data_IF_497045742729
#
_entry.id   IF_497045742729
#
_cell.length_a   1.000
_cell.length_b   1.000
_cell.length_c   1.000
_cell.angle_alpha   90.00
_cell.angle_beta   90.00
_cell.angle_gamma   90.00
#
_symmetry.space_group_name_H-M   'P 1'
#
loop_
_entity.id
_entity.type
_entity.pdbx_description
1 polymer ?
#
# COMPACT_ATOMS: atom_id res chain seq x y z
N UNK A 1 9.77 14.54 -1.22
CA UNK A 1 9.87 13.20 -1.64
C UNK A 1 8.66 12.49 -0.84
N UNK A 2 8.90 12.73 0.09
CA UNK A 2 8.28 11.74 1.00
C UNK A 2 6.74 11.62 0.77
N UNK A 3 6.09 13.09 0.80
CA UNK A 3 4.94 13.11 0.67
C UNK A 3 4.35 12.55 -0.71
N UNK A 4 5.65 12.10 -1.82
CA UNK A 4 4.68 11.82 -3.11
C UNK A 4 4.90 10.15 -3.10
N UNK A 5 5.89 9.86 -2.26
CA UNK A 5 5.60 8.17 -1.79
C UNK A 5 4.35 7.78 -1.27
N UNK A 6 3.82 8.49 -0.33
CA UNK A 6 3.01 8.45 0.52
C UNK A 6 1.65 8.20 -0.09
N UNK A 7 1.63 9.61 -1.22
CA UNK A 7 0.54 9.50 -1.92
C UNK A 7 0.19 8.53 -2.97
N UNK A 8 1.45 7.99 -3.37
CA UNK A 8 1.22 6.80 -4.53
C UNK A 8 0.64 5.72 -3.72
N UNK A 9 1.65 5.29 -2.51
CA UNK A 9 0.93 4.28 -1.77
C UNK A 9 -0.82 4.35 -1.09
N UNK A 10 -1.39 5.55 -0.99
CA UNK A 10 -2.45 5.76 -1.13
C UNK A 10 -3.76 5.56 -2.14
N UNK A 11 -3.11 6.41 -3.43
CA UNK A 11 -3.21 6.08 -4.65
C UNK A 11 -3.55 4.25 -5.04
N UNK A 12 -2.64 3.47 -4.27
CA UNK A 12 -2.40 2.24 -4.68
C UNK A 12 -3.63 1.50 -4.13
N UNK A 13 -3.43 1.97 -2.60
CA UNK A 13 -4.37 1.23 -1.64
C UNK A 13 -5.82 1.42 -2.36
N UNK A 14 -6.12 2.97 -2.53
CA UNK A 14 -7.53 2.81 -3.07
C UNK A 14 -7.75 2.17 -4.82
N UNK A 15 -6.98 2.25 -5.37
CA UNK A 15 -7.29 1.40 -6.61
C UNK A 15 -7.41 -0.05 -6.49
N UNK A 16 -6.67 -0.60 -5.24
CA UNK A 16 -7.12 -1.74 -4.49
C UNK A 16 -8.19 -2.41 -4.00
N UNK A 17 -8.73 -1.21 -3.70
CA UNK A 17 -10.37 -1.39 -3.57
C UNK A 17 -11.34 -1.02 -4.09
N UNK A 18 -11.18 -0.86 -5.10
CA UNK A 18 -12.00 -0.38 -6.16
C UNK A 18 -12.63 -1.40 -6.87
N UNK A 19 -13.26 -2.31 -7.09
CA UNK A 19 -13.42 -3.22 -8.23
C UNK A 19 -13.74 -3.25 -9.33
N UNK A 20 -14.49 -1.82 -9.29
CA UNK A 20 -15.06 -1.69 -11.00
C UNK A 20 -13.94 -0.92 -11.57
N UNK A 21 -12.68 -0.20 -11.70
CA UNK A 21 -11.83 -0.38 -12.27
C UNK A 21 -10.84 -1.73 -12.41
N UNK A 22 -10.73 -2.25 -11.54
CA UNK A 22 -10.30 -3.69 -11.99
C UNK A 22 -10.56 -4.69 -13.09
N UNK A 23 -12.14 -4.32 -13.70
CA UNK A 23 -12.51 -5.16 -14.41
C UNK A 23 -12.29 -4.70 -16.02
N UNK A 24 -11.75 -3.81 -15.76
CA UNK A 24 -11.70 -3.03 -17.43
C UNK A 24 -10.21 -3.06 -17.74
N UNK A 25 -8.95 -3.09 -16.97
CA UNK A 25 -7.60 -2.80 -17.26
C UNK A 25 -7.12 -4.35 -18.01
N UNK A 26 -6.38 -3.78 -19.16
CA UNK A 26 -5.41 -4.67 -19.50
C UNK A 26 -4.54 -5.23 -18.85
N UNK A 27 -3.95 -7.01 -18.49
CA UNK A 27 -2.26 -7.28 -17.67
C UNK A 27 -1.68 -5.87 -17.72
N UNK A 28 -0.67 -5.57 -19.35
CA UNK A 28 0.13 -4.66 -19.81
C UNK A 28 -0.38 -3.31 -19.01
N UNK A 29 -1.00 -2.74 -19.13
CA UNK A 29 -1.54 -1.64 -18.45
C UNK A 29 -1.21 -1.73 -16.81
N UNK A 30 -1.73 -2.57 -15.71
CA UNK A 30 -1.60 -2.86 -14.45
C UNK A 30 0.25 -2.75 -13.82
N UNK A 31 0.35 -3.26 -14.91
CA UNK A 31 1.89 -3.38 -14.97
C UNK A 31 2.87 -1.88 -14.84
N UNK A 32 2.15 -1.66 -16.17
CA UNK A 32 3.26 0.03 -16.19
C UNK A 32 2.25 0.46 -15.41
N UNK A 33 1.27 1.04 -14.88
CA UNK A 33 0.68 1.77 -13.72
C UNK A 33 1.64 1.46 -12.19
N UNK A 34 1.90 0.26 -12.18
CA UNK A 34 2.92 0.08 -10.76
C UNK A 34 4.28 0.28 -10.91
N UNK A 35 4.84 0.33 -12.49
CA UNK A 35 6.21 0.85 -12.50
C UNK A 35 6.34 2.52 -12.22
N UNK A 36 4.91 3.09 -12.52
CA UNK A 36 5.06 4.31 -12.45
C UNK A 36 4.33 4.99 -10.89
N UNK A 37 3.99 4.27 -10.12
CA UNK A 37 3.91 4.41 -9.05
C UNK A 37 5.17 4.74 -8.36
N UNK A 38 5.98 3.29 -8.50
CA UNK A 38 7.25 3.25 -7.89
C UNK A 38 8.46 4.57 -8.60
N UNK A 39 8.13 4.69 -9.79
CA UNK A 39 9.21 5.52 -10.31
C UNK A 39 8.93 6.83 -9.83
N UNK A 40 8.04 7.37 -9.43
CA UNK A 40 7.61 8.80 -9.29
C UNK A 40 8.07 9.44 -8.40
N UNK A 41 8.34 8.66 -7.00
CA UNK A 41 8.75 9.13 -5.87
C UNK A 41 10.57 9.88 -6.48
N UNK A 42 11.20 8.72 -7.18
CA UNK A 42 12.88 8.73 -7.42
C UNK A 42 12.62 10.37 -8.40
N UNK A 43 11.44 10.25 -9.41
CA UNK A 43 11.91 11.05 -10.37
C UNK A 43 11.84 12.73 -10.07
N UNK A 44 11.04 12.87 -8.42
CA UNK A 44 10.58 13.92 -8.17
C UNK A 44 11.88 14.18 -7.06
N UNK A 45 12.57 13.17 -6.96
CA UNK A 45 13.57 13.46 -5.45
C UNK A 45 14.76 13.78 -6.54
N UNK A 46 15.04 13.33 -7.78
CA UNK A 46 16.30 13.59 -8.59
C UNK A 46 15.98 14.97 -9.11
N UNK A 47 15.00 15.33 -9.30
CA UNK A 47 14.77 16.71 -9.92
C UNK A 47 15.22 17.97 -8.97
N UNK A 48 14.34 17.79 -7.74
CA UNK A 48 14.68 18.35 -6.50
C UNK A 48 16.04 18.55 -5.82
N UNK A 49 17.18 17.46 -6.19
CA UNK A 49 18.53 17.43 -6.12
C UNK A 49 19.38 17.90 -6.99
N UNK A 50 19.23 17.58 -8.01
CA UNK A 50 19.57 18.40 -9.34
C UNK A 50 19.71 19.61 -9.17
N UNK A 51 18.57 20.21 -8.92
CA UNK A 51 17.83 22.18 -8.83
C UNK A 51 18.71 22.81 -7.84
N UNK A 52 18.99 21.54 -6.50
CA UNK A 52 19.34 21.97 -5.19
C UNK A 52 20.92 22.25 -5.74
N UNK A 53 21.56 21.16 -6.16
CA UNK A 53 22.77 21.24 -6.29
C UNK A 53 23.02 22.56 -7.41
N UNK A 54 22.53 22.69 -8.60
CA UNK A 54 23.28 23.47 -9.32
C UNK A 54 23.01 24.85 -8.64
N UNK A 55 21.67 25.45 -7.77
CA UNK A 55 21.82 26.69 -7.27
C UNK A 55 23.37 26.61 -6.42
N UNK A 56 23.46 25.49 -5.58
CA UNK A 56 24.58 25.80 -4.06
C UNK A 56 25.71 25.84 -5.74
N UNK A 57 26.03 25.43 -6.59
CA UNK A 57 27.13 25.90 -7.45
C UNK A 57 27.24 27.43 -7.82
N UNK A 58 26.06 27.91 -8.15
CA UNK A 58 25.69 29.23 -8.52
C UNK A 58 25.71 30.23 -7.47
N UNK A 59 25.43 30.07 -6.15
CA UNK A 59 25.35 30.75 -5.32
C UNK A 59 25.79 30.08 -3.90
N UNK A 60 27.96 30.32 -4.30
CA UNK A 60 28.24 29.51 -3.18
C UNK A 60 28.04 30.45 -1.61
N UNK A 61 27.85 31.43 -1.84
CA UNK A 61 28.10 32.44 -0.44
C UNK A 61 26.27 32.13 -0.36
N UNK A 62 25.69 31.77 -0.64
CA UNK A 62 23.70 31.12 0.53
C UNK A 62 24.64 30.29 1.01
N UNK A 63 24.99 29.18 1.07
CA UNK A 63 25.53 28.02 1.21
C UNK A 63 25.51 27.94 3.15
N UNK A 64 24.52 28.13 3.79
CA UNK A 64 25.25 28.65 5.12
C UNK A 64 25.24 27.04 6.44
N UNK A 65 26.13 26.65 6.95
CA UNK A 65 25.76 26.35 7.90
C UNK A 65 25.58 26.20 9.23
N UNK A 66 25.54 27.48 9.74
CA UNK A 66 25.08 28.23 10.59
C UNK A 66 24.20 27.73 11.24
N UNK A 67 23.23 27.78 10.22
CA UNK A 67 21.40 27.71 11.12
C UNK A 67 21.01 26.19 11.54
N UNK A 68 22.16 25.10 10.61
CA UNK A 68 21.84 23.67 11.26
C UNK A 68 23.15 23.20 11.47
N UNK A 69 23.75 22.66 12.35
CA UNK A 69 25.16 22.15 13.17
C UNK A 69 25.23 20.38 12.28
N UNK A 70 24.48 19.99 11.76
CA UNK A 70 24.08 18.82 11.37
C UNK A 70 23.96 18.78 9.49
N UNK A 71 23.68 19.93 8.93
CA UNK A 71 24.11 19.95 7.43
C UNK A 71 23.61 21.41 6.98
N UNK A 72 24.35 21.61 5.63
CA UNK A 72 24.17 22.87 4.99
C UNK A 72 22.73 22.93 4.64
N UNK A 73 22.19 24.34 4.33
CA UNK A 73 21.24 24.85 4.19
C UNK A 73 21.55 25.73 3.04
N UNK A 74 20.49 25.40 1.85
CA UNK A 74 20.91 26.50 1.29
C UNK A 74 19.44 27.82 1.68
N UNK A 75 20.09 29.09 1.91
CA UNK A 75 19.24 30.27 2.16
C UNK A 75 18.56 30.45 0.61
N UNK A 76 18.02 29.90 0.23
CA UNK A 76 17.14 30.67 -1.09
C UNK A 76 15.62 30.67 -1.19
N UNK A 77 15.14 31.77 -1.29
CA UNK A 77 13.85 31.51 -0.81
C UNK A 77 12.68 31.21 -1.69
N UNK A 78 13.18 31.62 -3.14
CA UNK A 78 11.87 31.04 -4.08
C UNK A 78 12.09 29.14 -3.96
N UNK A 79 13.30 28.73 -3.70
CA UNK A 79 13.22 27.59 -4.23
C UNK A 79 12.55 26.94 -2.40
N UNK A 80 12.89 27.11 -1.65
CA UNK A 80 11.97 26.65 -0.64
C UNK A 80 10.56 26.80 -0.53
N UNK A 81 9.92 27.83 -0.65
CA UNK A 81 8.33 28.19 -0.80
C UNK A 81 8.53 27.28 -2.17
N UNK A 82 8.75 27.33 -3.33
CA UNK A 82 8.52 26.04 -4.64
C UNK A 82 8.08 24.66 -3.58
N UNK A 83 9.42 24.27 -3.08
CA UNK A 83 9.43 23.06 -2.92
C UNK A 83 8.34 22.67 -1.53
N UNK A 84 8.21 24.08 -0.56
CA UNK A 84 6.79 23.56 0.33
C UNK A 84 5.69 23.92 -0.89
N UNK A 85 5.38 24.88 -1.22
CA UNK A 85 4.10 24.64 -1.87
C UNK A 85 3.84 23.30 -3.00
N UNK A 86 4.68 23.04 -3.50
CA UNK A 86 4.60 21.49 -4.07
C UNK A 86 4.22 20.35 -2.69
N UNK A 87 4.67 20.42 -1.35
CA UNK A 87 4.47 19.51 -0.89
C UNK A 87 2.99 20.04 0.28
N UNK A 88 2.35 21.18 0.26
CA UNK A 88 1.44 21.41 0.28
C UNK A 88 0.19 20.28 -0.45
N UNK A 89 0.34 21.23 -1.64
CA UNK A 89 -0.38 20.71 -2.87
C UNK A 89 -0.69 19.11 -3.27
N UNK A 90 0.72 18.20 -2.99
CA UNK A 90 0.44 16.79 -2.34
C UNK A 90 -0.64 16.32 -1.30
N UNK A 91 0.04 17.09 -0.60
CA UNK A 91 -0.74 17.00 1.20
C UNK A 91 -2.53 16.62 1.04
N UNK A 92 -2.66 17.75 0.46
CA UNK A 92 -3.77 17.86 0.10
C UNK A 92 -4.59 17.05 -0.73
N UNK A 93 -4.15 16.55 -1.87
CA UNK A 93 -4.34 15.51 -2.81
C UNK A 93 -4.47 14.28 -1.51
N UNK A 94 -3.39 14.00 -0.98
CA UNK A 94 -3.44 12.75 0.08
C UNK A 94 -4.38 13.05 0.34
N UNK A 95 -5.14 13.91 1.29
CA UNK A 95 -6.21 13.85 1.98
C UNK A 95 -7.63 13.73 1.46
N UNK A 96 -7.63 14.36 0.41
CA UNK A 96 -8.71 14.07 -0.38
C UNK A 96 -9.01 12.34 -1.20
N UNK A 97 -8.13 12.09 -1.16
CA UNK A 97 -7.84 10.29 -1.25
C UNK A 97 -8.26 9.65 -0.32
N UNK A 98 -7.99 9.74 0.82
CA UNK A 98 -8.26 9.32 2.10
C UNK A 98 -9.23 9.29 2.45
N UNK A 99 -9.77 10.46 2.32
CA UNK A 99 -11.23 10.88 2.64
C UNK A 99 -12.32 9.85 1.81
N UNK A 100 -11.99 10.28 0.25
CA UNK A 100 -12.81 9.11 -0.30
C UNK A 100 -12.54 7.90 0.31
N UNK A 101 -11.34 7.42 0.36
CA UNK A 101 -11.21 5.63 0.78
C UNK A 101 -11.78 5.72 2.23
N UNK A 102 -12.00 6.22 2.83
CA UNK A 102 -12.69 6.32 4.23
C UNK A 102 -14.37 6.42 3.87
N UNK A 103 -14.66 7.01 3.17
CA UNK A 103 -16.05 6.96 2.95
C UNK A 103 -16.41 5.95 1.94
N UNK A 104 -15.79 5.02 1.39
CA UNK A 104 -15.97 3.48 0.48
C UNK A 104 -15.83 2.82 1.47
N UNK A 105 -15.13 3.02 2.67
CA UNK A 105 -14.18 1.72 3.31
C UNK A 105 -15.93 1.82 4.87
N UNK A 106 -16.12 2.74 4.68
CA UNK A 106 -17.20 3.10 5.68
C UNK A 106 -18.74 2.50 5.30
N UNK A 107 -19.15 2.93 3.81
CA UNK A 107 -19.89 2.32 2.95
C UNK A 107 -20.03 0.78 3.75
N UNK A 108 -18.95 -0.14 2.74
CA UNK A 108 -18.45 -1.09 2.78
C UNK A 108 -18.47 -2.01 3.97
N UNK A 109 -18.07 -0.99 5.02
CA UNK A 109 -18.12 -1.65 6.46
C UNK A 109 -19.94 -1.46 7.42
N UNK A 110 -20.10 -0.63 6.66
CA UNK A 110 -21.66 -0.45 7.27
C UNK A 110 -22.65 -1.62 6.27
N UNK A 111 -22.33 -1.95 5.33
CA UNK A 111 -23.04 -3.02 4.14
C UNK A 111 -22.86 -4.44 5.00
N UNK A 112 -22.03 -4.75 5.20
CA UNK A 112 -21.35 -5.75 5.70
C UNK A 112 -22.13 -6.22 7.30
N UNK A 113 -21.92 -4.80 7.90
CA UNK A 113 -22.84 -4.94 9.17
C UNK A 113 -24.16 -5.11 8.99
N UNK A 114 -24.97 -4.77 8.07
CA UNK A 114 -26.23 -4.75 7.83
C UNK A 114 -26.72 -6.30 7.71
N UNK A 115 -25.36 -6.99 6.88
CA UNK A 115 -25.57 -8.16 6.12
C UNK A 115 -25.91 -10.03 7.35
N UNK A 116 -25.47 -9.11 8.69
CA UNK A 116 -25.34 -10.14 10.08
C UNK A 116 -23.85 -10.94 9.74
N UNK A 117 -23.08 -10.58 8.57
CA UNK A 117 -21.92 -11.38 8.94
C UNK A 117 -20.82 -10.92 10.20
N UNK A 118 -20.48 -11.56 10.61
CA UNK A 118 -19.42 -11.78 11.68
C UNK A 118 -17.97 -10.93 10.47
N UNK A 119 -17.15 -10.71 10.02
CA UNK A 119 -16.57 -10.17 9.07
C UNK A 119 -15.47 -10.03 9.83
N UNK A 120 -14.31 -10.87 10.18
CA UNK A 120 -13.04 -10.69 10.60
C UNK A 120 -12.68 -9.65 9.26
N UNK A 121 -13.29 -8.45 8.84
CA UNK A 121 -12.59 -7.00 8.40
C UNK A 121 -11.42 -6.79 9.54
N UNK A 122 -10.08 -6.75 8.38
CA UNK A 122 -9.28 -6.23 9.51
C UNK A 122 -9.41 -5.34 10.09
N UNK A 123 -9.69 -5.18 11.35
CA UNK A 123 -10.17 -3.66 12.01
C UNK A 123 -8.73 -3.41 12.26
N UNK A 124 -7.61 -4.03 11.96
CA UNK A 124 -6.03 -3.75 12.18
C UNK A 124 -6.00 -2.60 11.04
N UNK A 125 -6.08 -2.72 9.74
CA UNK A 125 -6.66 -2.11 8.24
C UNK A 125 -6.95 -0.59 8.39
N UNK A 126 -8.35 -0.74 8.90
CA UNK A 126 -9.00 0.39 9.26
C UNK A 126 -7.94 1.33 10.28
N UNK A 127 -7.72 0.96 11.59
CA UNK A 127 -6.82 1.23 12.57
C UNK A 127 -5.55 2.25 11.82
N UNK A 128 -4.83 0.89 10.68
CA UNK A 128 -3.64 2.08 10.30
C UNK A 128 -3.66 2.70 9.62
N UNK A 129 -4.89 2.95 8.66
CA UNK A 129 -5.19 3.86 7.60
C UNK A 129 -5.50 5.20 8.56
N UNK A 130 -6.31 4.78 9.68
CA UNK A 130 -6.56 6.24 10.50
C UNK A 130 -5.04 7.30 11.22
N UNK A 131 -4.73 5.84 11.81
CA UNK A 131 -3.18 6.26 12.70
C UNK A 131 -2.76 7.16 11.34
N UNK A 132 -2.38 6.39 10.17
CA UNK A 132 -1.28 7.21 9.42
C UNK A 132 -2.21 8.81 8.36
N UNK A 133 -3.51 8.26 8.68
CA UNK A 133 -4.29 9.68 8.39
C UNK A 133 -3.99 10.54 9.34
N UNK A 134 -3.89 10.57 10.64
CA UNK A 134 -3.86 11.48 11.92
C UNK A 134 -2.53 12.04 11.41
N UNK A 135 -1.32 11.44 11.27
CA UNK A 135 -0.07 11.45 11.04
C UNK A 135 0.65 12.18 10.05
N UNK A 136 -0.56 12.27 8.78
CA UNK A 136 -0.49 13.19 7.52
C UNK A 136 -0.85 14.40 7.88
N UNK A 137 -2.16 14.45 8.68
CA UNK A 137 -2.34 15.75 9.20
C UNK A 137 -1.85 16.69 9.97
N UNK A 138 -0.95 15.79 10.99
CA UNK A 138 0.38 16.56 12.35
C UNK A 138 1.28 16.70 11.13
N UNK A 139 1.77 16.48 10.36
CA UNK A 139 2.72 16.55 9.23
C UNK A 139 2.61 18.06 8.52
N UNK A 140 1.09 18.12 8.37
CA UNK A 140 0.38 19.25 7.19
C UNK A 140 0.36 20.72 8.09
N UNK A 141 0.21 20.11 9.27
CA UNK A 141 -0.01 21.03 10.65
C UNK A 141 1.48 22.07 10.86
N UNK A 142 2.49 21.02 10.55
CA UNK A 142 4.03 20.88 10.67
C UNK A 142 4.35 22.07 9.56
N UNK A 143 4.20 21.20 8.74
CA UNK A 143 4.26 21.99 7.50
C UNK A 143 4.24 23.68 7.65
N UNK A 144 2.76 24.06 7.69
CA UNK A 144 1.77 25.34 8.09
C UNK A 144 2.74 26.20 8.97
N UNK A 145 3.10 25.61 10.46
CA UNK A 145 3.75 26.24 11.42
C UNK A 145 5.18 26.98 10.80
N UNK A 146 5.75 26.15 10.02
CA UNK A 146 6.83 26.05 9.59
C UNK A 146 7.06 27.32 8.45
N UNK A 147 6.19 27.45 8.03
CA UNK A 147 6.23 29.06 7.20
C UNK A 147 6.02 30.43 8.04
N UNK A 148 5.39 29.82 9.44
CA UNK A 148 4.93 31.40 10.02
C UNK A 148 6.78 31.35 11.10
N UNK A 149 7.20 30.17 11.44
CA UNK A 149 8.54 30.33 11.97
C UNK A 149 9.68 29.44 11.54
N UNK A 150 10.18 30.24 10.62
CA UNK A 150 11.37 29.50 9.95
C UNK A 150 12.60 28.89 10.76
N UNK A 151 12.79 29.63 12.25
CA UNK A 151 13.91 29.00 12.98
C UNK A 151 13.59 27.99 13.60
N UNK A 152 12.46 27.30 13.52
CA UNK A 152 11.76 25.93 14.61
C UNK A 152 12.78 24.76 13.99
N UNK A 153 13.48 24.00 14.91
CA UNK A 153 14.20 22.65 14.78
C UNK A 153 13.24 21.48 14.47
N UNK A 154 11.53 21.97 14.77
CA UNK A 154 10.68 21.06 15.22
C UNK A 154 10.17 20.20 13.55
N UNK A 155 10.23 20.89 12.83
CA UNK A 155 10.02 20.21 11.49
C UNK A 155 11.04 18.68 11.27
N UNK A 156 12.05 19.14 11.70
CA UNK A 156 13.31 18.53 11.08
C UNK A 156 13.21 16.80 12.33
N UNK A 157 12.67 17.63 13.04
CA UNK A 157 12.34 16.40 14.34
C UNK A 157 11.44 15.40 14.22
N UNK A 158 10.33 15.84 13.52
CA UNK A 158 9.06 15.40 12.86
C UNK A 158 9.46 14.77 11.56
N UNK A 159 10.49 14.97 11.04
CA UNK A 159 10.90 14.05 9.62
C UNK A 159 12.09 12.72 10.11
N UNK A 160 12.07 12.85 11.34
CA UNK A 160 13.36 11.97 12.21
C UNK A 160 12.17 10.81 12.37
N UNK A 161 11.04 11.11 12.95
CA UNK A 161 9.78 9.94 13.27
C UNK A 161 9.04 9.26 12.35
N UNK A 162 9.37 10.06 11.17
CA UNK A 162 8.34 9.48 10.32
C UNK A 162 9.06 7.98 9.44
N UNK A 163 10.32 7.78 9.79
CA UNK A 163 11.18 5.80 9.85
C UNK A 163 9.97 5.52 10.66
N UNK A 164 10.35 5.29 12.05
CA UNK A 164 9.40 5.30 13.19
C UNK A 164 7.94 4.82 12.93
N UNK A 165 7.34 5.50 12.57
CA UNK A 165 6.37 5.43 11.88
C UNK A 165 5.28 4.71 10.87
N UNK A 166 6.55 4.44 10.30
CA UNK A 166 6.61 3.91 8.92
C UNK A 166 6.46 2.40 8.97
N UNK A 167 7.76 2.21 9.52
CA UNK A 167 7.89 1.37 10.16
C UNK A 167 7.14 0.29 11.02
N UNK A 168 6.49 0.88 12.23
CA UNK A 168 5.31 0.25 13.35
C UNK A 168 4.23 0.08 12.46
N UNK A 169 3.73 1.24 11.59
CA UNK A 169 2.49 0.82 10.62
C UNK A 169 2.66 -0.39 9.41
N UNK A 170 3.91 -0.44 8.72
CA UNK A 170 4.29 -1.82 8.17
C UNK A 170 4.61 -2.65 9.25
N UNK A 171 5.14 -2.57 9.79
CA UNK A 171 5.99 -3.78 10.84
C UNK A 171 5.15 -4.85 11.47
N UNK A 172 3.55 -4.00 11.94
CA UNK A 172 2.46 -4.56 12.90
C UNK A 172 2.23 -5.67 12.03
N UNK A 173 2.15 -5.38 10.43
CA UNK A 173 1.00 -6.22 9.77
C UNK A 173 1.58 -8.22 10.15
N UNK A 174 0.62 -8.43 10.71
CA UNK A 174 0.87 -10.27 10.86
C UNK A 174 1.78 -10.66 10.13
N UNK A 175 1.46 -10.58 8.55
CA UNK A 175 2.14 -11.14 7.42
C UNK A 175 3.98 -10.96 7.12
N UNK A 176 3.56 -9.72 7.94
CA UNK A 176 5.22 -8.79 7.66
C UNK A 176 6.40 -9.34 9.19
N UNK A 177 5.34 -9.14 10.05
CA UNK A 177 5.72 -10.46 11.65
C UNK A 177 5.95 -11.63 11.14
N UNK A 178 5.13 -12.49 10.64
CA UNK A 178 5.79 -14.04 10.22
C UNK A 178 6.97 -13.68 9.11
N UNK A 179 6.89 -12.69 8.71
CA UNK A 179 8.46 -13.38 7.36
C UNK A 179 9.25 -13.33 8.42
N UNK A 180 9.55 -12.01 9.39
CA UNK A 180 10.34 -11.31 10.29
C UNK A 180 11.59 -12.99 11.44
N UNK A 181 9.41 -13.28 11.42
CA UNK A 181 10.03 -14.55 12.92
C UNK A 181 9.95 -15.85 12.43
N UNK A 182 10.06 -15.73 10.93
CA UNK A 182 10.06 -17.18 10.47
C UNK A 182 10.75 -18.30 11.02
N UNK A 183 11.63 -18.33 12.00
CA UNK A 183 12.05 -19.12 12.79
C UNK A 183 11.10 -19.38 14.26
N UNK A 184 10.48 -18.72 14.39
CA UNK A 184 9.30 -19.00 15.66
C UNK A 184 8.15 -20.00 15.20
N UNK A 185 8.05 -21.06 15.94
CA UNK A 185 7.13 -22.10 15.51
C UNK A 185 6.08 -21.68 15.79
N UNK A 186 5.36 -21.33 14.51
CA UNK A 186 3.48 -20.89 14.32
C UNK A 186 2.96 -22.13 14.83
N UNK A 187 2.41 -22.24 15.84
CA UNK A 187 1.46 -22.83 16.42
C UNK A 187 0.21 -22.21 15.83
N UNK A 188 -0.01 -22.82 14.12
CA UNK A 188 -1.47 -22.38 13.85
C UNK A 188 -2.18 -23.02 14.40
N UNK A 189 -3.29 -22.65 14.86
CA UNK A 189 -4.36 -23.09 15.15
C UNK A 189 -5.14 -22.88 13.77
N UNK A 190 -4.94 -24.18 13.43
CA UNK A 190 -6.48 -24.79 12.41
C UNK A 190 -8.09 -24.07 12.74
N UNK A 191 -7.98 -23.27 12.63
CA UNK A 191 -9.51 -22.42 13.54
C UNK A 191 -10.23 -23.15 11.89
N UNK A 192 -10.76 -24.52 12.49
CA UNK A 192 -11.57 -24.93 10.95
C UNK A 192 -12.32 -24.39 10.57
N UNK A 193 -13.08 -24.41 8.91
CA UNK A 193 -13.94 -24.30 8.35
C UNK A 193 -14.17 -22.92 8.00
N UNK A 194 -13.40 -22.46 7.21
CA UNK A 194 -13.77 -21.62 5.76
C UNK A 194 -15.05 -22.30 4.84
N UNK A 195 -16.06 -22.35 4.60
CA UNK A 195 -17.44 -22.80 3.58
C UNK A 195 -16.98 -21.69 2.47
N UNK A 196 -16.56 -22.60 1.52
CA UNK A 196 -16.30 -22.10 0.28
C UNK A 196 -18.19 -21.28 -0.57
N UNK A 197 -18.52 -20.33 -0.25
CA UNK A 197 -19.59 -19.80 -1.09
C UNK A 197 -18.91 -19.86 -2.60
N UNK A 198 -19.34 -20.92 -3.60
CA UNK A 198 -18.83 -20.58 -4.88
C UNK A 198 -20.00 -19.24 -5.14
N UNK A 199 -19.31 -18.05 -5.66
CA UNK A 199 -20.37 -16.56 -5.92
C UNK A 199 -21.03 -17.14 -7.78
N UNK A 200 -21.32 -18.66 -7.54
CA UNK A 200 -22.82 -18.85 -9.05
C UNK A 200 -23.76 -17.90 -8.48
N UNK A 201 -24.28 -16.37 -9.23
CA UNK A 201 -25.19 -15.66 -8.99
C UNK A 201 -26.03 -16.50 -9.76
N UNK A 202 -26.44 -17.31 -9.41
CA UNK A 202 -27.70 -17.41 -10.67
C UNK A 202 -29.17 -17.58 -10.07
N UNK A 203 -30.17 -16.79 -10.39
CA UNK A 203 -30.87 -15.95 -9.90
C UNK A 203 -32.18 -16.94 -8.89
N UNK A 204 -31.92 -18.40 -9.33
CA UNK A 204 -32.77 -19.30 -9.22
C UNK A 204 -32.38 -19.57 -7.83
N UNK A 205 -32.09 -19.37 -6.23
CA UNK A 205 -31.48 -19.73 -5.23
C UNK A 205 -32.75 -20.92 -4.87
N UNK A 206 -32.56 -21.91 -5.41
CA UNK A 206 -32.92 -23.21 -4.83
C UNK A 206 -32.08 -23.78 -3.48
N UNK A 207 -32.85 -23.57 -2.41
CA UNK A 207 -31.90 -23.73 -1.47
C UNK A 207 -32.05 -25.46 -1.29
N UNK A 208 -31.21 -25.92 -2.12
CA UNK A 208 -30.83 -27.73 -2.08
C UNK A 208 -30.12 -27.50 -0.31
N UNK A 209 -31.23 -28.18 0.67
CA UNK A 209 -31.06 -28.16 1.71
C UNK A 209 -30.15 -29.85 2.05
N UNK A 210 -29.53 -29.86 2.44
CA UNK A 210 -28.51 -30.82 2.15
C UNK A 210 -28.84 -32.02 3.40
N UNK A 211 -29.72 -32.76 2.60
CA UNK A 211 -30.66 -33.93 3.14
C UNK A 211 -29.09 -34.73 3.54
N UNK A 212 -28.33 -34.61 4.56
CA UNK A 212 -27.28 -35.74 5.28
C UNK A 212 -28.18 -36.49 5.64
N UNK A 213 -28.48 -38.07 4.21
CA UNK A 213 -28.82 -38.94 5.07
C UNK A 213 -27.76 -39.82 5.66
N UNK A 214 -27.89 -39.60 6.94
CA UNK A 214 -27.38 -39.97 8.07
C UNK A 214 -27.58 -42.13 8.31
N UNK A 215 -28.03 -42.32 7.58
CA UNK A 215 -28.44 -43.63 7.43
C UNK A 215 -26.90 -44.52 6.17
N UNK A 216 -26.45 -43.61 5.46
CA UNK A 216 -25.47 -44.01 4.97
C UNK A 216 -24.06 -44.36 4.99
N UNK A 217 -23.33 -45.56 5.71
CA UNK A 217 -22.12 -45.63 5.57
C UNK A 217 -20.91 -44.90 5.15
N UNK A 218 -20.04 -44.40 5.70
CA UNK A 218 -19.36 -43.30 5.09
C UNK A 218 -18.58 -44.10 3.82
N UNK A 219 -18.69 -43.54 2.23
CA UNK A 219 -18.11 -44.24 1.51
C UNK A 219 -16.34 -44.40 1.81
N UNK A 220 -15.88 -45.30 1.40
CA UNK A 220 -14.95 -45.46 1.79
C UNK A 220 -13.94 -44.63 0.98
N UNK A 221 -13.10 -43.56 1.40
CA UNK A 221 -12.28 -42.57 1.25
C UNK A 221 -11.00 -43.18 0.23
N UNK A 222 -11.42 -42.94 -1.62
CA UNK A 222 -10.51 -43.71 -2.17
C UNK A 222 -9.05 -43.09 -1.73
N UNK A 223 -8.11 -44.00 -1.51
CA UNK A 223 -6.59 -43.78 -1.14
C UNK A 223 -5.82 -42.56 -2.45
N UNK A 224 -6.64 -42.35 -3.57
CA UNK A 224 -5.99 -41.57 -4.62
C UNK A 224 -6.98 -40.23 -4.98
N UNK A 225 -6.60 -39.35 -3.69
CA UNK A 225 -7.07 -37.83 -3.53
C UNK A 225 -5.94 -37.45 -4.43
N UNK A 226 -6.30 -37.58 -5.53
CA UNK A 226 -5.79 -36.71 -6.90
C UNK A 226 -5.65 -35.34 -6.43
N UNK A 227 -5.10 -34.79 -5.86
CA UNK A 227 -4.64 -33.40 -5.49
C UNK A 227 -4.63 -32.77 -6.96
N UNK A 228 -5.52 -32.10 -7.46
CA UNK A 228 -5.32 -31.18 -8.57
C UNK A 228 -4.96 -29.83 -8.08
N UNK A 229 -3.77 -29.71 -7.99
CA UNK A 229 -2.77 -28.57 -7.65
C UNK A 229 -3.24 -28.13 -8.63
N UNK A 230 -4.07 -26.78 -8.76
CA UNK A 230 -4.54 -25.80 -9.55
C UNK A 230 -2.82 -25.41 -9.70
N UNK A 231 -1.98 -25.66 -10.62
CA UNK A 231 -0.35 -25.14 -11.00
C UNK A 231 -1.33 -23.56 -11.52
N UNK A 232 -1.36 -22.53 -11.46
CA UNK A 232 -0.77 -21.16 -12.26
C UNK A 232 0.16 -21.71 -12.35
N UNK A 233 1.03 -22.18 -13.64
CA UNK A 233 1.82 -22.12 -14.20
C UNK A 233 1.34 -21.61 -15.67
N UNK A 234 0.86 -20.71 -16.16
CA UNK A 234 0.56 -19.75 -17.65
C UNK A 234 1.48 -18.54 -17.78
N UNK A 235 2.54 -18.87 -17.90
CA UNK A 235 3.19 -17.26 -17.98
C UNK A 235 4.61 -17.37 -18.38
N UNK A 236 5.23 -18.84 -18.23
CA UNK A 236 7.25 -18.94 -18.81
C UNK A 236 7.02 -20.10 -19.58
N UNK A 237 6.68 -20.48 -20.80
CA UNK A 237 6.75 -21.24 -21.61
C UNK A 237 6.56 -20.99 -23.00
N UNK A 238 7.74 -19.93 -23.27
CA UNK A 238 7.92 -19.64 -25.02
C UNK A 238 9.08 -19.15 -24.47
N UNK A 239 10.55 -19.83 -25.07
CA UNK A 239 11.54 -20.06 -25.45
C UNK A 239 12.45 -20.50 -25.52
N UNK A 240 12.47 -21.57 -24.37
CA UNK A 240 13.32 -22.83 -23.83
C UNK A 240 13.40 -23.45 -25.43
N UNK A 241 12.25 -23.82 -26.42
CA UNK A 241 11.89 -24.76 -27.62
C UNK A 241 12.74 -24.33 -28.74
N UNK A 242 13.65 -23.24 -28.35
CA UNK A 242 14.21 -22.93 -29.69
C UNK A 242 15.82 -23.38 -29.80
N UNK A 243 15.85 -23.79 -28.73
CA UNK A 243 17.26 -23.82 -28.62
C UNK A 243 18.13 -25.08 -28.96
N UNK A 244 16.97 -26.48 -29.43
CA UNK A 244 17.74 -27.22 -29.63
C UNK A 244 17.32 -28.01 -31.01
N UNK A 245 16.87 -27.35 -31.38
CA UNK A 245 16.72 -27.44 -33.50
C UNK A 245 18.60 -27.20 -34.30
N UNK A 246 19.04 -26.63 -33.35
CA UNK A 246 19.90 -26.08 -34.71
C UNK A 246 21.84 -26.58 -34.50
N UNK A 247 21.46 -28.03 -33.27
CA UNK A 247 22.80 -28.84 -33.62
C UNK A 247 21.99 -30.32 -34.45
N UNK A 248 22.17 -30.55 -35.59
CA UNK A 248 22.02 -31.34 -36.51
C UNK A 248 22.32 -31.20 -37.69
#
# INVERSE_FOLDING_TARGET
MWAVSILMLVYHIWDCINPNMAATTSKSVEAIKSTILFVAPYLTLTVFTISAAFLSILHPTRVNRDRLFFYCSLDYSPFSDAMLGFVIVTCLAILAIKARLAVILYRNWRGIRHAGYASNIDVQLIFRVLVFGVYVCLGLIVSLLSISNAMSAFPNMFAATIGIVISLLFGTQHDVLHAWFYWVPVRIHFEKKTIYFTRNWSPNFEIIKPSVDTSKPLPAIPDKVLVIGRSNEHGLRLDSERAIQSIA
#
